data_IF_182998735540
#
_entry.id   IF_182998735540
#
_cell.length_a   1.000
_cell.length_b   1.000
_cell.length_c   1.000
_cell.angle_alpha   90.00
_cell.angle_beta   90.00
_cell.angle_gamma   90.00
#
_symmetry.space_group_name_H-M   'P 1'
#
loop_
_entity.id
_entity.type
_entity.pdbx_description
1 polymer ?
#
# COMPACT_ATOMS: atom_id res chain seq x y z
N UNK A 1 5.80 20.93 23.53
CA UNK A 1 4.97 19.39 23.68
C UNK A 1 4.19 19.35 24.40
N UNK A 2 3.29 18.75 23.34
CA UNK A 2 2.33 18.23 23.89
C UNK A 2 2.35 16.70 23.98
N UNK A 3 2.30 16.43 25.65
CA UNK A 3 1.94 15.09 25.94
C UNK A 3 0.82 14.90 25.22
N UNK A 4 0.93 13.42 24.21
CA UNK A 4 -0.32 12.83 23.82
C UNK A 4 -0.43 11.84 25.56
N UNK A 5 -1.79 12.03 25.34
CA UNK A 5 -1.98 11.41 27.04
C UNK A 5 -3.08 9.82 25.80
N UNK A 6 -1.81 8.85 26.42
CA UNK A 6 -2.66 7.70 25.70
C UNK A 6 -4.07 7.43 25.86
N UNK A 7 -4.76 7.27 25.20
CA UNK A 7 -6.46 7.06 25.42
C UNK A 7 -6.60 6.05 26.99
N UNK A 8 -6.85 6.26 27.68
CA UNK A 8 -7.41 5.68 28.97
C UNK A 8 -8.52 4.34 28.54
N UNK A 9 -9.24 3.45 29.03
CA UNK A 9 -10.45 2.54 28.91
C UNK A 9 -11.63 3.34 28.30
N UNK A 10 -12.27 3.16 27.49
CA UNK A 10 -13.33 3.71 26.71
C UNK A 10 -14.68 2.79 27.56
N UNK A 11 -15.37 3.09 27.91
CA UNK A 11 -16.86 2.03 28.22
C UNK A 11 -17.02 1.82 26.82
N UNK A 12 -17.46 0.36 27.21
CA UNK A 12 -18.52 -0.44 25.79
C UNK A 12 -19.49 0.45 25.03
N UNK A 13 -20.39 0.87 26.08
CA UNK A 13 -21.53 1.75 25.88
C UNK A 13 -21.12 2.81 24.10
N UNK A 14 -20.46 3.37 25.05
CA UNK A 14 -20.06 4.15 23.96
C UNK A 14 -19.07 4.06 22.66
N UNK A 15 -18.77 2.62 22.51
CA UNK A 15 -18.32 1.97 21.53
C UNK A 15 -19.31 1.53 20.29
N UNK A 16 -20.36 0.78 21.48
CA UNK A 16 -21.33 0.12 20.67
C UNK A 16 -22.59 1.34 19.81
N UNK A 17 -22.76 1.97 20.17
CA UNK A 17 -23.33 3.48 19.64
C UNK A 17 -22.64 4.40 18.41
N UNK A 18 -21.12 4.40 18.37
CA UNK A 18 -20.32 4.57 17.63
C UNK A 18 -20.13 4.03 16.28
N UNK A 19 -20.48 2.05 16.90
CA UNK A 19 -20.30 1.06 15.71
C UNK A 19 -21.41 0.53 15.15
N UNK A 20 -22.23 0.88 15.60
CA UNK A 20 -23.86 0.50 15.11
C UNK A 20 -24.19 1.99 14.10
N UNK A 21 -24.07 3.11 14.57
CA UNK A 21 -24.19 4.17 13.50
C UNK A 21 -23.01 3.99 12.14
N UNK A 22 -22.14 3.72 12.59
CA UNK A 22 -21.21 2.30 11.62
C UNK A 22 -21.30 1.90 10.45
N UNK A 23 -22.05 0.55 11.41
CA UNK A 23 -22.86 -0.37 10.25
C UNK A 23 -24.48 -0.03 9.93
N UNK A 24 -24.92 0.60 10.54
CA UNK A 24 -26.07 1.54 9.96
C UNK A 24 -26.00 2.22 8.48
N UNK A 25 -24.51 3.15 8.41
CA UNK A 25 -23.94 4.35 7.19
C UNK A 25 -23.86 2.99 5.98
N UNK A 26 -23.20 1.83 6.35
CA UNK A 26 -22.54 1.09 5.61
C UNK A 26 -23.79 0.56 4.86
N UNK A 27 -24.63 -0.36 6.03
CA UNK A 27 -26.33 -1.08 5.27
C UNK A 27 -26.90 -0.21 4.54
N UNK A 28 -26.89 1.39 4.87
CA UNK A 28 -27.48 1.65 3.74
C UNK A 28 -27.09 2.37 2.85
N UNK A 29 -25.47 1.81 2.22
CA UNK A 29 -25.15 2.09 1.21
C UNK A 29 -25.52 0.78 0.38
N UNK A 30 -26.19 0.54 -0.74
CA UNK A 30 -26.75 -0.40 -1.68
C UNK A 30 -25.72 -0.65 -2.89
N UNK A 31 -24.63 0.20 -2.80
CA UNK A 31 -23.63 0.63 -4.17
C UNK A 31 -22.69 -0.65 -3.79
N UNK A 32 -22.23 -2.19 -3.07
CA UNK A 32 -21.48 -2.73 -2.30
C UNK A 32 -20.29 -2.10 -2.53
N UNK A 33 -20.06 -0.45 -2.26
CA UNK A 33 -18.77 0.07 -1.45
C UNK A 33 -17.83 -0.81 -0.98
N UNK A 34 -16.44 -0.72 -0.79
CA UNK A 34 -15.64 -1.02 0.23
C UNK A 34 -15.61 -0.53 1.56
N UNK A 35 -15.19 -1.46 2.43
CA UNK A 35 -14.99 -0.63 4.02
C UNK A 35 -13.69 -0.15 4.27
N UNK A 36 -12.98 -0.90 3.50
CA UNK A 36 -11.42 -0.68 3.40
C UNK A 36 -10.99 -0.22 2.29
N UNK A 37 -9.54 -0.50 2.13
CA UNK A 37 -8.83 0.35 0.58
C UNK A 37 -8.86 -0.82 -0.18
N UNK A 38 -9.12 -0.75 -1.48
CA UNK A 38 -9.30 -1.69 -2.42
C UNK A 38 -7.77 -2.24 -2.65
N UNK A 39 -7.76 -3.24 -3.31
CA UNK A 39 -6.88 -3.91 -3.16
C UNK A 39 -6.81 -3.91 -5.57
N UNK A 40 -8.48 -3.60 -6.02
CA UNK A 40 -8.54 -3.65 -7.24
C UNK A 40 -8.67 -5.26 -8.05
N UNK A 41 -8.41 -6.43 -7.09
CA UNK A 41 -8.83 -7.61 -7.78
C UNK A 41 -9.86 -7.66 -7.09
N UNK A 42 -11.50 -8.39 -7.02
CA UNK A 42 -12.51 -8.42 -7.08
C UNK A 42 -12.37 -9.24 -6.21
N UNK A 43 -12.03 -10.78 -5.89
CA UNK A 43 -12.58 -11.47 -6.07
C UNK A 43 -11.57 -11.63 -4.40
N UNK A 44 -10.44 -10.63 -4.14
CA UNK A 44 -10.06 -10.58 -2.98
C UNK A 44 -10.59 -9.38 -2.27
N UNK A 45 -11.07 -8.42 -2.63
CA UNK A 45 -11.70 -7.48 -2.33
C UNK A 45 -13.35 -7.73 -1.48
N UNK A 46 -13.77 -8.70 -2.82
CA UNK A 46 -14.69 -9.73 -2.29
C UNK A 46 -14.94 -10.50 -0.66
N UNK A 47 -13.83 -10.66 -0.44
CA UNK A 47 -13.11 -11.76 0.68
C UNK A 47 -13.04 -10.71 2.02
N UNK A 48 -12.13 -10.09 1.74
CA UNK A 48 -11.89 -8.96 2.70
C UNK A 48 -12.65 -7.72 3.33
N UNK A 49 -13.37 -7.47 2.18
CA UNK A 49 -13.96 -6.09 1.99
C UNK A 49 -13.58 -4.69 1.84
N UNK A 50 -12.12 -4.98 1.32
CA UNK A 50 -10.63 -3.96 1.13
C UNK A 50 -10.25 -4.40 1.97
N UNK A 51 -8.73 -3.73 2.53
CA UNK A 51 -7.77 -3.46 3.22
C UNK A 51 -8.34 -2.71 4.33
N UNK A 52 -8.56 -3.85 5.92
CA UNK A 52 -9.15 -2.65 6.47
C UNK A 52 -7.83 -1.40 7.43
N UNK A 53 -8.14 -0.47 7.60
CA UNK A 53 -7.45 0.15 8.77
C UNK A 53 -6.87 -0.27 9.93
N UNK A 54 -5.65 0.02 10.10
CA UNK A 54 -4.99 -0.64 11.51
C UNK A 54 -4.73 -2.42 11.33
N UNK A 55 -4.87 -2.90 9.86
CA UNK A 55 -4.36 -4.40 9.82
C UNK A 55 -2.78 -3.98 8.92
N UNK A 56 -2.05 -5.43 9.42
CA UNK A 56 -1.04 -5.55 8.75
C UNK A 56 -1.36 -6.97 8.06
N UNK A 57 -1.34 -6.57 6.98
CA UNK A 57 -1.49 -7.92 5.85
C UNK A 57 -0.01 -8.39 5.50
N UNK A 58 0.00 -9.64 5.22
CA UNK A 58 1.37 -10.13 4.92
C UNK A 58 1.18 -11.00 3.56
N UNK A 59 2.14 -10.30 2.40
CA UNK A 59 1.73 -11.16 1.05
C UNK A 59 3.39 -11.98 0.81
N UNK A 60 3.22 -13.43 1.42
CA UNK A 60 4.22 -14.29 1.10
C UNK A 60 4.19 -15.13 -0.69
N UNK A 61 5.37 -14.68 -0.99
CA UNK A 61 5.55 -16.00 -2.03
C UNK A 61 7.00 -16.20 -2.64
N UNK A 62 7.04 -17.56 -2.94
CA UNK A 62 8.73 -17.82 -3.37
C UNK A 62 9.41 -16.85 -4.32
N UNK A 63 10.85 -16.33 -4.51
CA UNK A 63 11.42 -15.91 -5.07
C UNK A 63 10.71 -15.65 -6.73
N UNK A 64 10.67 -15.12 -7.63
CA UNK A 64 10.10 -14.52 -8.84
C UNK A 64 8.65 -15.18 -9.09
N UNK A 65 7.81 -15.31 -7.81
CA UNK A 65 6.93 -15.74 -7.73
C UNK A 65 5.77 -14.04 -8.42
N UNK A 66 6.14 -13.47 -8.65
CA UNK A 66 5.71 -11.89 -9.00
C UNK A 66 5.25 -10.93 -7.55
N UNK A 67 5.42 -11.47 -6.95
CA UNK A 67 5.32 -10.68 -4.90
C UNK A 67 5.07 -9.33 -5.46
N UNK A 68 6.26 -8.42 -5.66
CA UNK A 68 6.39 -6.84 -6.57
C UNK A 68 5.45 -6.84 -6.93
N UNK A 69 5.37 -7.66 -8.22
CA UNK A 69 4.35 -6.99 -9.82
C UNK A 69 2.63 -6.91 -8.14
N UNK A 70 2.67 -7.69 -8.01
CA UNK A 70 0.99 -7.61 -7.53
C UNK A 70 1.04 -6.74 -6.27
N UNK A 71 2.13 -6.58 -5.11
CA UNK A 71 2.00 -5.13 -4.50
C UNK A 71 2.33 -4.08 -5.62
N UNK A 72 2.95 -3.76 -6.26
CA UNK A 72 2.56 -2.56 -7.41
C UNK A 72 1.51 -2.56 -8.27
N UNK A 73 0.42 -3.45 -8.15
CA UNK A 73 -0.55 -3.04 -9.04
C UNK A 73 -1.67 -3.22 -7.82
N UNK A 74 -1.68 -3.86 -6.61
CA UNK A 74 -2.66 -3.09 -5.48
C UNK A 74 -2.17 -1.43 -5.60
N UNK A 75 -0.93 -1.57 -5.38
CA UNK A 75 -0.49 0.12 -5.05
C UNK A 75 -1.03 1.00 -6.03
N UNK A 76 -1.07 0.52 -7.75
CA UNK A 76 -1.11 1.52 -8.18
C UNK A 76 -3.26 1.71 -8.21
N UNK A 77 -3.57 0.34 -8.44
CA UNK A 77 -5.15 -0.02 -8.21
C UNK A 77 -5.87 0.95 -7.16
N UNK A 78 -5.57 0.80 -5.65
CA UNK A 78 -5.58 1.50 -4.29
C UNK A 78 -5.78 3.49 -5.03
N UNK A 79 -4.26 3.59 -5.48
CA UNK A 79 -4.31 5.22 -5.60
C UNK A 79 -4.75 5.87 -6.84
N UNK A 80 -5.29 4.69 -7.94
CA UNK A 80 -6.20 5.44 -8.68
C UNK A 80 -7.40 5.14 -8.47
N UNK A 81 -8.03 4.23 -7.57
CA UNK A 81 -9.36 3.98 -7.30
C UNK A 81 -9.68 3.25 -8.18
N UNK A 82 -9.17 2.20 -8.67
CA UNK A 82 -9.70 1.36 -9.58
C UNK A 82 -10.09 0.31 -9.14
N UNK A 83 -11.38 -0.34 -9.32
CA UNK A 83 -11.75 -1.56 -9.04
C UNK A 83 -11.95 -2.39 -9.86
N UNK A 84 -11.26 -3.66 -10.38
CA UNK A 84 -10.94 -4.45 -11.57
C UNK A 84 -12.80 -4.95 -11.27
N UNK A 85 -13.36 -5.38 -12.38
CA UNK A 85 -14.44 -6.17 -12.80
C UNK A 85 -15.82 -5.35 -11.87
N UNK A 86 -15.98 -4.06 -11.34
CA UNK A 86 -16.82 -4.02 -10.67
C UNK A 86 -17.34 -2.74 -11.87
N UNK A 87 -16.84 -1.82 -12.79
CA UNK A 87 -17.24 -0.83 -12.97
C UNK A 87 -17.57 0.65 -11.99
N UNK A 88 -17.23 0.38 -10.76
CA UNK A 88 -17.17 1.59 -9.43
C UNK A 88 -15.84 1.54 -9.56
N UNK A 89 -15.63 2.97 -9.86
CA UNK A 89 -14.39 3.62 -8.83
C UNK A 89 -14.63 4.01 -7.54
N UNK A 90 -13.52 3.25 -6.78
CA UNK A 90 -13.55 4.24 -5.55
C UNK A 90 -12.18 5.26 -5.24
N UNK A 91 -13.01 6.16 -4.22
CA UNK A 91 -12.22 7.13 -3.92
C UNK A 91 -10.53 7.08 -3.75
N UNK A 92 -9.21 7.08 -4.88
CA UNK A 92 -7.85 7.42 -4.87
C UNK A 92 -7.65 7.32 -3.28
N UNK A 93 -6.48 6.42 -2.94
CA UNK A 93 -5.71 5.95 -1.64
C UNK A 93 -4.63 6.53 -1.82
N UNK A 94 -3.81 7.54 -0.81
CA UNK A 94 -2.56 8.05 -1.19
C UNK A 94 -1.89 6.30 -0.68
N UNK A 95 -0.61 6.20 -1.52
CA UNK A 95 0.14 5.13 -1.00
C UNK A 95 1.61 5.41 -0.76
N UNK A 96 1.93 5.06 0.65
CA UNK A 96 3.26 4.73 0.26
C UNK A 96 4.14 3.80 0.62
N UNK A 97 5.03 3.56 -0.80
CA UNK A 97 5.36 2.49 -1.51
C UNK A 97 7.17 2.56 -1.06
N UNK A 98 7.79 1.93 0.00
CA UNK A 98 8.82 1.54 1.01
C UNK A 98 9.73 -0.22 -0.05
N UNK A 99 10.82 0.02 -0.94
CA UNK A 99 11.32 -0.55 -1.83
C UNK A 99 12.83 -0.83 -1.12
N UNK A 100 13.16 -2.24 -0.63
CA UNK A 100 14.09 -2.52 0.06
C UNK A 100 15.13 -3.13 -1.10
N UNK A 101 14.46 -3.79 -2.10
CA UNK A 101 15.18 -4.55 -2.91
C UNK A 101 14.78 -3.73 -4.48
N UNK A 102 14.43 -2.83 -5.20
CA UNK A 102 14.38 -2.37 -5.83
C UNK A 102 14.55 -0.79 -5.78
N UNK A 103 14.91 -0.10 -7.05
CA UNK A 103 15.22 1.37 -7.07
C UNK A 103 14.09 1.87 -7.69
N UNK A 104 13.50 3.45 -6.99
CA UNK A 104 12.45 3.91 -7.53
C UNK A 104 12.49 3.99 -8.94
N UNK A 105 13.16 3.66 -9.61
CA UNK A 105 12.90 4.08 -11.59
C UNK A 105 12.66 2.21 -12.02
N UNK A 106 12.98 2.03 -11.89
CA UNK A 106 12.73 0.02 -11.76
C UNK A 106 11.29 -0.25 -11.70
N UNK A 107 10.53 0.53 -10.36
CA UNK A 107 9.65 0.28 -10.01
C UNK A 107 8.56 1.10 -11.07
N UNK A 108 8.83 2.33 -11.42
CA UNK A 108 8.25 3.05 -12.19
C UNK A 108 8.22 2.03 -13.58
N UNK A 109 9.50 2.14 -14.18
CA UNK A 109 9.32 1.28 -15.41
C UNK A 109 8.20 0.07 -15.56
N UNK A 110 8.11 -1.00 -14.22
CA UNK A 110 7.27 -2.01 -14.07
C UNK A 110 6.27 -1.35 -14.34
N UNK A 111 5.75 -0.22 -13.38
CA UNK A 111 4.26 0.44 -13.47
C UNK A 111 4.41 1.09 -15.11
N UNK A 112 4.78 1.49 -15.57
CA UNK A 112 4.81 1.79 -16.96
C UNK A 112 4.49 0.46 -17.95
N UNK A 113 5.16 -0.39 -17.98
CA UNK A 113 5.24 -1.85 -18.71
C UNK A 113 3.72 -2.29 -18.02
N UNK A 114 3.65 -2.26 -17.24
CA UNK A 114 1.78 -2.81 -16.45
C UNK A 114 0.72 -2.04 -16.63
N UNK A 115 0.50 -1.16 -16.98
CA UNK A 115 -0.17 0.36 -17.62
C UNK A 115 -0.33 0.31 -19.11
N UNK A 116 0.85 0.33 -19.38
CA UNK A 116 0.75 0.64 -21.24
C UNK A 116 0.66 -0.64 -21.81
N UNK A 117 0.89 -1.93 -20.85
CA UNK A 117 0.56 -3.26 -21.55
C UNK A 117 1.86 -3.59 -22.78
N UNK A 118 3.42 -2.83 -22.55
CA UNK A 118 4.11 -2.96 -22.96
C UNK A 118 5.73 -3.81 -22.44
N UNK A 119 6.24 -4.80 -23.06
CA UNK A 119 6.85 -5.53 -22.75
C UNK A 119 8.21 -4.80 -21.36
N UNK A 120 8.20 -5.55 -20.86
CA UNK A 120 9.27 -4.49 -19.84
C UNK A 120 10.76 -4.89 -20.33
N UNK A 121 11.31 -6.03 -21.11
CA UNK A 121 11.99 -5.85 -21.96
C UNK A 121 12.54 -5.13 -23.24
N UNK A 122 11.46 -4.40 -23.84
CA UNK A 122 11.51 -3.84 -24.81
C UNK A 122 11.76 -2.38 -23.92
N UNK A 123 10.81 -1.98 -22.96
CA UNK A 123 11.11 -0.12 -22.24
C UNK A 123 12.52 -0.11 -22.16
N UNK A 124 13.26 -1.91 -21.43
CA UNK A 124 14.63 -1.72 -21.56
C UNK A 124 15.54 -1.45 -22.52
N UNK A 125 15.47 -1.48 -23.55
CA UNK A 125 15.71 -1.20 -25.07
C UNK A 125 14.70 -0.60 -25.68
N UNK A 126 14.36 0.96 -25.07
CA UNK A 126 13.93 1.89 -25.59
C UNK A 126 14.03 2.33 -27.35
N UNK A 127 15.15 1.97 -27.55
CA UNK A 127 15.36 2.25 -29.05
C UNK A 127 14.75 1.58 -30.03
N UNK A 128 14.17 0.74 -29.54
CA UNK A 128 13.07 -0.78 -30.23
C UNK A 128 11.84 -0.46 -30.14
N UNK A 129 11.63 0.58 -29.36
CA UNK A 129 9.90 0.75 -29.30
C UNK A 129 9.35 0.78 -30.54
N UNK A 130 8.17 0.90 -31.21
CA UNK A 130 7.18 1.17 -32.13
C UNK A 130 6.75 2.24 -31.94
N UNK A 131 6.08 3.49 -32.57
CA UNK A 131 5.77 4.44 -32.33
C UNK A 131 4.10 4.31 -31.47
N UNK A 132 3.44 2.93 -31.75
CA UNK A 132 2.23 2.30 -30.76
C UNK A 132 2.29 2.01 -29.64
N UNK A 133 3.60 1.71 -29.21
CA UNK A 133 4.22 1.07 -27.91
C UNK A 133 4.45 2.66 -27.34
N UNK A 134 5.67 3.42 -28.15
CA UNK A 134 5.91 4.59 -27.18
C UNK A 134 4.25 5.44 -27.10
N UNK A 135 3.45 5.62 -28.12
CA UNK A 135 1.76 6.08 -27.35
C UNK A 135 1.54 5.95 -26.38
N UNK A 136 1.26 4.24 -26.17
CA UNK A 136 0.62 3.86 -25.42
C UNK A 136 1.28 4.08 -23.69
N UNK A 137 2.99 3.97 -23.82
CA UNK A 137 3.48 4.54 -22.29
C UNK A 137 3.33 5.83 -22.38
N UNK A 138 3.34 6.74 -23.01
CA UNK A 138 2.84 8.19 -22.73
C UNK A 138 1.20 8.12 -22.37
N UNK A 139 0.16 7.43 -23.13
CA UNK A 139 -0.83 7.23 -22.37
C UNK A 139 -1.19 6.71 -20.71
N UNK A 140 -0.20 5.75 -20.63
CA UNK A 140 0.10 5.43 -19.26
C UNK A 140 0.66 6.15 -18.28
N UNK A 141 2.14 7.41 -18.83
CA UNK A 141 2.35 7.78 -17.80
C UNK A 141 1.49 9.16 -17.40
N UNK A 142 0.51 9.47 -18.62
CA UNK A 142 -0.34 10.84 -18.18
C UNK A 142 -1.42 9.89 -17.25
N UNK A 143 -1.69 8.62 -16.96
CA UNK A 143 -2.63 8.50 -15.79
C UNK A 143 -1.65 8.17 -14.64
N UNK A 144 -0.18 7.58 -14.71
CA UNK A 144 0.74 7.47 -13.70
C UNK A 144 1.11 8.66 -12.96
N UNK A 145 0.96 10.03 -13.46
CA UNK A 145 1.64 11.38 -12.76
C UNK A 145 0.24 12.28 -11.71
N UNK A 146 -1.01 11.18 -12.09
CA UNK A 146 -1.89 11.85 -11.13
C UNK A 146 -2.56 10.91 -10.06
N UNK A 147 -1.29 9.56 -9.85
CA UNK A 147 -1.72 8.57 -8.61
C UNK A 147 -0.66 9.00 -7.69
N UNK A 148 -1.65 9.22 -6.40
CA UNK A 148 -0.25 9.62 -5.12
C UNK A 148 0.05 8.58 -4.75
N UNK A 149 1.16 8.57 -5.73
CA UNK A 149 2.29 6.99 -5.27
C UNK A 149 3.30 7.89 -4.50
N UNK A 150 3.71 7.47 -3.01
CA UNK A 150 5.47 8.14 -2.81
C UNK A 150 6.00 6.62 -2.51
N UNK A 151 7.45 7.01 -3.67
CA UNK A 151 7.90 5.91 -3.29
C UNK A 151 9.28 5.87 -2.29
N UNK A 152 9.89 5.09 -1.84
CA UNK A 152 11.27 5.51 -1.37
C UNK A 152 12.39 4.22 -1.14
N UNK A 153 13.16 3.74 -1.47
CA UNK A 153 13.73 3.36 -2.32
C UNK A 153 15.45 3.41 -1.30
N UNK A 154 15.43 3.86 0.02
CA UNK A 154 16.29 3.87 1.25
C UNK A 154 16.59 1.93 1.48
N UNK A 155 17.59 2.38 1.15
CA UNK A 155 18.30 0.69 1.32
C UNK A 155 18.29 0.17 2.87
N UNK A 156 18.38 -0.92 3.35
CA UNK A 156 18.20 -1.30 4.66
C UNK A 156 17.25 -0.34 5.76
N UNK A 157 16.14 0.28 5.49
CA UNK A 157 15.63 0.94 6.17
C UNK A 157 15.45 0.58 7.88
N UNK A 158 14.83 1.34 8.87
CA UNK A 158 14.76 0.66 10.42
C UNK A 158 13.27 1.24 9.95
N UNK A 159 12.76 0.27 11.00
CA UNK A 159 10.94 0.56 11.77
C UNK A 159 10.78 2.04 11.97
N UNK A 160 11.89 2.55 12.39
CA UNK A 160 11.71 4.25 13.03
C UNK A 160 12.04 5.44 11.46
N UNK A 161 12.56 4.52 10.73
CA UNK A 161 12.39 5.46 9.55
C UNK A 161 11.18 5.27 9.14
N UNK A 162 10.82 4.14 8.81
CA UNK A 162 9.71 3.86 7.97
C UNK A 162 8.58 4.79 8.66
N UNK A 163 8.73 4.50 10.02
CA UNK A 163 7.91 5.29 11.11
C UNK A 163 7.59 6.78 10.47
N UNK A 164 9.06 7.39 11.09
CA UNK A 164 9.27 8.83 10.78
C UNK A 164 8.75 8.99 9.67
N UNK A 165 9.07 8.78 8.21
CA UNK A 165 8.49 9.20 7.08
C UNK A 165 6.90 8.90 6.89
N UNK A 166 6.48 7.87 7.58
CA UNK A 166 4.84 7.67 7.37
C UNK A 166 3.95 8.24 8.02
N UNK A 167 4.38 9.19 9.33
CA UNK A 167 4.15 10.09 10.05
C UNK A 167 4.01 11.14 9.35
N UNK A 168 5.00 11.64 8.95
CA UNK A 168 4.78 13.07 7.82
C UNK A 168 4.07 13.26 6.67
N UNK A 169 3.80 12.00 6.08
CA UNK A 169 2.74 12.06 5.00
C UNK A 169 1.33 11.96 5.44
N UNK A 170 1.11 11.38 6.93
CA UNK A 170 -0.35 11.55 7.40
C UNK A 170 -0.67 12.44 7.85
N UNK A 171 0.58 13.25 8.78
CA UNK A 171 0.36 14.84 9.08
C UNK A 171 -0.24 15.51 7.82
N UNK A 172 0.35 15.52 6.34
CA UNK A 172 -0.14 15.84 5.44
C UNK A 172 -1.13 15.66 4.41
N UNK A 173 -2.03 14.63 5.33
CA UNK A 173 -3.11 13.78 4.72
C UNK A 173 -2.79 12.99 3.22
N UNK A 174 -1.82 12.70 3.41
CA UNK A 174 -0.93 12.37 1.81
C UNK A 174 -0.86 10.50 2.49
N UNK A 175 -1.66 9.91 3.18
CA UNK A 175 -1.70 8.57 3.17
C UNK A 175 -2.68 7.59 3.65
N UNK A 176 -2.87 6.45 3.26
CA UNK A 176 -4.07 5.62 3.42
C UNK A 176 -3.46 4.28 3.52
N UNK A 177 -2.49 3.56 2.52
CA UNK A 177 -2.31 2.73 2.72
C UNK A 177 -0.13 2.67 2.49
N UNK A 178 0.81 1.55 3.38
CA UNK A 178 1.74 1.67 3.50
C UNK A 178 1.80 0.62 2.89
N UNK A 179 3.30 -0.06 1.55
CA UNK A 179 3.44 -0.91 1.49
C UNK A 179 4.72 -1.10 1.60
N UNK A 180 5.34 -2.46 1.91
CA UNK A 180 7.15 -2.52 2.21
C UNK A 180 7.18 -4.04 1.58
N UNK A 181 8.40 -3.80 0.29
CA UNK A 181 8.92 -5.00 -0.11
C UNK A 181 10.45 -5.22 -0.13
N UNK A 182 10.52 -5.71 0.54
CA UNK A 182 10.45 -6.85 1.15
C UNK A 182 11.24 -6.89 3.40
N UNK A 183 10.13 -6.83 3.70
CA UNK A 183 10.46 -7.55 5.56
C UNK A 183 11.95 -7.90 5.78
N UNK A 184 12.29 -9.11 5.08
CA UNK A 184 13.56 -9.66 5.90
C UNK A 184 14.76 -8.53 4.95
N UNK A 185 14.36 -7.48 4.63
CA UNK A 185 15.70 -6.49 4.09
C UNK A 185 15.87 -4.87 5.08
N UNK A 186 14.51 -5.18 5.75
CA UNK A 186 14.74 -4.32 7.34
C UNK A 186 15.94 -4.57 7.91
N UNK A 187 16.61 -3.41 8.77
CA UNK A 187 16.87 -3.81 10.01
C UNK A 187 16.69 -3.75 10.80
N UNK A 188 16.73 -5.33 11.70
CA UNK A 188 16.48 -5.57 12.53
C UNK A 188 17.08 -4.57 14.18
N UNK A 189 17.02 -4.91 15.38
CA UNK A 189 18.12 -4.05 16.56
C UNK A 189 19.32 -5.53 16.55
N UNK A 190 20.23 -4.57 16.14
CA UNK A 190 21.16 -5.25 16.45
C UNK A 190 21.80 -6.44 18.11
N UNK A 191 21.16 -5.98 18.91
CA UNK A 191 20.99 -7.22 19.85
C UNK A 191 20.59 -8.45 20.00
N UNK A 192 19.03 -8.25 18.71
CA UNK A 192 18.47 -9.80 18.45
C UNK A 192 19.37 -10.88 18.12
N UNK A 193 19.81 -11.97 19.00
CA UNK A 193 20.68 -13.00 18.24
C UNK A 193 20.20 -13.76 17.15
N UNK A 194 18.78 -14.02 16.83
CA UNK A 194 17.93 -14.23 15.49
C UNK A 194 17.47 -13.45 15.00
N UNK A 195 17.27 -14.05 13.64
CA UNK A 195 17.00 -13.79 12.07
C UNK A 195 15.13 -13.41 12.67
N UNK A 196 14.69 -14.51 13.05
CA UNK A 196 13.71 -14.64 13.42
C UNK A 196 13.07 -13.76 14.48
N UNK A 197 13.49 -13.48 15.54
CA UNK A 197 13.24 -12.94 16.64
C UNK A 197 12.99 -11.24 16.42
N UNK A 198 14.25 -10.92 15.10
CA UNK A 198 14.44 -9.76 14.00
C UNK A 198 12.80 -9.57 13.45
N UNK A 199 12.60 -10.53 12.29
CA UNK A 199 11.22 -10.23 12.12
C UNK A 199 9.96 -10.53 12.89
N UNK A 200 10.19 -10.80 13.57
CA UNK A 200 8.87 -10.91 15.01
C UNK A 200 9.01 -9.75 15.91
N UNK A 201 10.25 -9.33 15.84
CA UNK A 201 9.95 -7.51 15.96
C UNK A 201 9.39 -6.64 15.09
N UNK A 202 9.78 -6.30 14.00
CA UNK A 202 9.62 -5.97 13.03
C UNK A 202 8.00 -6.03 12.89
N UNK A 203 7.54 -7.33 12.59
CA UNK A 203 5.75 -7.27 12.58
C UNK A 203 5.40 -6.60 13.61
N UNK A 204 5.68 -7.03 14.74
CA UNK A 204 4.78 -6.42 15.42
C UNK A 204 4.89 -4.69 15.92
N UNK A 205 6.30 -4.23 15.28
CA UNK A 205 6.38 -2.58 15.75
C UNK A 205 5.29 -2.41 14.43
N UNK A 206 5.94 -3.06 13.10
CA UNK A 206 4.26 -2.41 11.70
C UNK A 206 3.36 -2.50 12.32
N UNK A 207 2.83 -3.37 12.76
CA UNK A 207 1.51 -3.31 13.65
C UNK A 207 0.89 -2.56 14.34
N UNK A 208 1.64 -2.18 15.76
CA UNK A 208 1.94 -1.02 16.24
C UNK A 208 1.83 0.25 15.42
N UNK A 209 2.67 0.40 14.37
CA UNK A 209 2.17 1.25 13.55
C UNK A 209 1.27 1.75 12.45
N UNK A 210 0.53 1.01 12.41
CA UNK A 210 -0.66 0.54 11.16
C UNK A 210 -1.60 1.36 12.21
N UNK A 211 -1.65 0.78 13.37
CA UNK A 211 -2.64 0.98 14.34
C UNK A 211 -2.81 2.49 14.98
N UNK A 212 -1.24 3.08 15.34
CA UNK A 212 -1.29 4.42 15.20
C UNK A 212 -1.60 5.36 14.20
N UNK A 213 -1.32 4.50 13.36
CA UNK A 213 -1.72 5.66 12.03
C UNK A 213 -3.25 5.45 11.43
N UNK A 214 -3.65 4.62 11.88
CA UNK A 214 -5.19 4.20 11.37
C UNK A 214 -4.92 4.26 10.01
N UNK A 215 -4.18 3.16 9.25
CA UNK A 215 -3.94 2.57 7.44
C UNK A 215 -3.27 1.62 7.58
#
# INVERSE_FOLDING_TARGET
AESKVRPGFSPLSALVDTEIATLEAIWGRKDGSLTGVTSGFTDLDNYTAGFQASDLIILAARPSMGKTALALNIAFNAAYGRRRGAGQSTPPVPVAFFSLEMSKEQLVRRLLSSEGRVDASQIRRAAFLTGQEWTKLQEAAGILLDCPIYIDDTPAATVLDIRAKSRRLKADGKLGLIIIDYLQLMQGRAELSSREQQISEISRSLKGLAKELAV
#
